data_IF_862569465209
#
_entry.id   IF_862569465209
#
_cell.length_a   1.000
_cell.length_b   1.000
_cell.length_c   1.000
_cell.angle_alpha   90.00
_cell.angle_beta   90.00
_cell.angle_gamma   90.00
#
_symmetry.space_group_name_H-M   'P 1'
#
loop_
_entity.id
_entity.type
_entity.pdbx_description
1 polymer ?
#
# COMPACT_ATOMS: atom_id res chain seq x y z
N UNK A 1 3.43 -16.24 -6.52
CA UNK A 1 3.02 -14.75 -5.57
C UNK A 1 2.11 -15.32 -4.81
N UNK A 2 1.83 -14.71 -4.16
CA UNK A 2 0.83 -14.57 -3.12
C UNK A 2 -0.73 -13.72 -3.58
N UNK A 3 -1.71 -14.05 -3.67
CA UNK A 3 -3.28 -13.95 -4.16
C UNK A 3 -3.84 -12.96 -2.41
N UNK A 4 -3.29 -11.69 -2.35
CA UNK A 4 -3.70 -11.07 -1.51
C UNK A 4 -5.39 -11.04 -1.26
N UNK A 5 -6.17 -10.72 -2.00
CA UNK A 5 -7.66 -10.70 -1.75
C UNK A 5 -8.11 -11.18 -3.31
N UNK A 6 -9.13 -12.06 -3.45
CA UNK A 6 -9.88 -12.82 -4.20
C UNK A 6 -11.52 -12.25 -4.90
N UNK A 7 -12.25 -12.22 -5.66
CA UNK A 7 -13.84 -12.40 -5.75
C UNK A 7 -13.84 -13.81 -6.38
N UNK A 8 -14.64 -14.26 -5.39
CA UNK A 8 -15.43 -15.49 -5.52
C UNK A 8 -16.90 -16.24 -5.49
N UNK A 9 -17.45 -17.02 -5.87
CA UNK A 9 -18.78 -17.24 -5.69
C UNK A 9 -19.23 -17.28 -4.07
N UNK A 10 -18.47 -17.53 -3.33
CA UNK A 10 -18.53 -17.80 -1.74
C UNK A 10 -18.34 -16.38 -1.02
N UNK A 11 -18.30 -15.30 -1.85
CA UNK A 11 -17.57 -13.89 -1.12
C UNK A 11 -16.24 -13.56 -1.64
N UNK A 12 -15.97 -12.42 -1.19
CA UNK A 12 -14.28 -11.92 -1.16
C UNK A 12 -13.30 -12.54 0.04
N UNK A 13 -12.78 -13.42 -0.95
CA UNK A 13 -11.53 -13.96 -0.09
C UNK A 13 -10.61 -13.33 0.36
N UNK A 14 -9.75 -13.23 1.45
CA UNK A 14 -8.33 -12.50 2.28
C UNK A 14 -7.64 -13.43 2.97
N UNK A 15 -6.58 -13.12 2.00
CA UNK A 15 -5.39 -13.76 3.18
C UNK A 15 -5.29 -12.80 4.42
N UNK A 16 -5.11 -13.81 6.07
CA UNK A 16 -5.73 -13.50 7.15
C UNK A 16 -3.90 -13.05 7.45
N UNK A 17 -3.73 -11.93 7.39
CA UNK A 17 -2.29 -10.75 7.38
C UNK A 17 -1.63 -10.88 9.11
N UNK A 18 -2.67 -10.60 9.92
CA UNK A 18 -2.59 -10.68 11.23
C UNK A 18 -2.21 -12.24 11.93
N UNK A 19 -2.06 -12.73 10.93
CA UNK A 19 -1.71 -14.95 11.12
C UNK A 19 -0.64 -15.26 10.48
N UNK A 20 0.31 -14.10 9.67
CA UNK A 20 1.68 -14.51 8.99
C UNK A 20 2.01 -13.53 10.04
N UNK A 21 3.48 -14.55 10.17
CA UNK A 21 4.38 -14.89 8.99
C UNK A 21 3.37 -16.65 9.91
N UNK A 22 3.40 -17.35 11.21
CA UNK A 22 3.12 -18.30 11.56
C UNK A 22 1.84 -19.24 10.54
N UNK A 23 0.62 -18.70 10.41
CA UNK A 23 -0.33 -19.58 9.79
C UNK A 23 -1.00 -18.85 8.50
N UNK A 24 -1.02 -19.27 7.33
CA UNK A 24 -0.98 -19.24 6.33
C UNK A 24 -2.87 -19.22 6.35
N UNK A 25 -3.61 -18.18 6.29
CA UNK A 25 -5.01 -18.39 6.78
C UNK A 25 -6.15 -17.97 6.03
N UNK A 26 -7.02 -18.06 5.18
CA UNK A 26 -7.62 -17.27 4.20
C UNK A 26 -8.75 -16.90 5.47
N UNK A 27 -9.60 -15.75 4.81
CA UNK A 27 -11.07 -15.33 5.54
C UNK A 27 -12.00 -14.90 4.62
N UNK A 28 -13.27 -15.35 4.30
CA UNK A 28 -14.19 -15.41 3.69
C UNK A 28 -15.22 -14.11 4.04
N UNK A 29 -15.22 -12.93 3.48
CA UNK A 29 -16.56 -11.77 3.67
C UNK A 29 -17.32 -12.32 2.81
N UNK A 30 -18.76 -12.57 2.99
CA UNK A 30 -20.01 -12.83 2.84
C UNK A 30 -20.88 -11.49 2.60
N UNK A 31 -20.23 -10.73 3.07
CA UNK A 31 -20.69 -9.33 3.80
C UNK A 31 -19.94 -8.03 3.51
N UNK A 32 -20.80 -7.00 3.41
CA UNK A 32 -19.74 -5.88 3.14
C UNK A 32 -19.43 -5.08 4.63
N UNK A 33 -19.97 -5.60 5.97
CA UNK A 33 -19.72 -5.71 7.09
C UNK A 33 -18.68 -6.10 7.34
N UNK A 34 -18.38 -7.72 6.61
CA UNK A 34 -17.39 -8.08 7.29
C UNK A 34 -15.94 -7.69 6.55
N UNK A 35 -16.03 -7.08 4.84
CA UNK A 35 -15.13 -6.72 4.60
C UNK A 35 -14.85 -5.05 5.83
N UNK A 36 -15.70 -4.54 5.94
CA UNK A 36 -15.13 -3.39 6.65
C UNK A 36 -14.39 -3.57 7.82
N UNK A 37 -14.87 -4.98 8.82
CA UNK A 37 -14.16 -5.34 9.66
C UNK A 37 -12.98 -6.00 9.44
N UNK A 38 -12.52 -6.55 8.03
CA UNK A 38 -11.42 -6.89 7.64
C UNK A 38 -10.52 -6.16 7.52
N UNK A 39 -10.95 -4.71 6.97
CA UNK A 39 -9.70 -3.31 7.17
C UNK A 39 -10.12 -2.79 8.46
N UNK A 40 -10.20 -3.02 9.35
CA UNK A 40 -10.54 -2.40 10.53
C UNK A 40 -9.31 -2.77 11.62
N UNK A 41 -9.74 -4.07 11.15
CA UNK A 41 -8.77 -5.49 11.94
C UNK A 41 -7.49 -5.37 11.42
N UNK A 42 -7.41 -5.47 10.30
CA UNK A 42 -5.82 -5.20 9.62
C UNK A 42 -5.66 -7.00 9.01
N UNK A 43 -6.87 -7.51 9.12
CA UNK A 43 -6.81 -8.36 8.16
C UNK A 43 -6.17 -9.00 6.96
N UNK A 44 -6.45 -7.41 6.17
CA UNK A 44 -6.14 -7.16 4.87
C UNK A 44 -5.93 -5.06 5.16
N UNK A 45 -4.66 -5.06 4.95
CA UNK A 45 -3.72 -3.89 5.07
C UNK A 45 -2.92 -3.40 3.72
N UNK A 46 -2.30 -2.15 3.49
CA UNK A 46 -1.47 -1.77 2.04
C UNK A 46 -2.60 -0.45 1.76
N UNK A 47 -2.20 0.60 1.43
CA UNK A 47 -3.19 1.81 0.42
C UNK A 47 -3.70 0.95 -0.80
N UNK A 48 -2.96 0.27 -1.18
CA UNK A 48 -3.85 -0.22 -2.75
C UNK A 48 -5.04 -1.38 -2.44
N UNK A 49 -4.30 -2.49 -1.48
CA UNK A 49 -5.14 -3.35 -1.18
C UNK A 49 -6.70 -3.29 -0.70
N UNK A 50 -6.41 -2.34 0.53
CA UNK A 50 -7.89 -2.11 1.40
C UNK A 50 -8.86 -1.05 0.11
N UNK A 51 -7.73 -0.18 -0.63
CA UNK A 51 -8.75 0.02 -2.33
C UNK A 51 -9.76 -1.35 -2.49
N UNK A 52 -8.95 -2.40 -3.36
CA UNK A 52 -9.17 -3.33 -3.78
C UNK A 52 -10.65 -3.85 -2.65
N UNK A 53 -9.95 -4.21 -1.69
CA UNK A 53 -11.30 -4.71 -0.74
C UNK A 53 -12.74 -3.71 -0.51
N UNK A 54 -12.48 -2.27 -0.80
CA UNK A 54 -13.42 -1.45 -0.64
C UNK A 54 -14.51 -1.60 -1.63
N UNK A 55 -13.98 -1.55 -2.97
CA UNK A 55 -14.38 -2.00 -4.06
C UNK A 55 -15.20 -3.06 -3.89
N UNK A 56 -14.64 -4.45 -3.30
CA UNK A 56 -15.49 -5.42 -4.06
C UNK A 56 -16.48 -5.10 -2.27
N UNK A 57 -16.20 -5.12 -1.41
CA UNK A 57 -17.16 -5.20 -0.32
C UNK A 57 -18.28 -3.95 -1.30
N UNK A 58 -18.36 -2.80 -1.88
CA UNK A 58 -19.13 -2.17 -2.37
C UNK A 58 -20.16 -2.76 -2.84
N UNK A 59 -19.52 -3.55 -4.04
CA UNK A 59 -20.14 -4.73 -5.17
C UNK A 59 -20.84 -5.71 -4.39
N UNK A 60 -20.52 -6.32 -3.22
CA UNK A 60 -21.20 -7.30 -2.21
C UNK A 60 -22.03 -6.79 -1.79
N UNK A 61 -22.21 -5.55 -1.41
CA UNK A 61 -22.87 -5.23 -0.58
C UNK A 61 -24.69 -4.88 -1.34
N UNK A 62 -23.97 -4.39 -2.51
CA UNK A 62 -25.47 -4.13 -3.49
C UNK A 62 -25.93 -5.23 -4.40
N UNK A 63 -25.21 -6.24 -4.26
CA UNK A 63 -25.68 -7.78 -4.56
C UNK A 63 -26.91 -8.29 -4.05
N UNK A 64 -26.47 -7.70 -2.52
CA UNK A 64 -27.89 -8.13 -1.55
C UNK A 64 -29.04 -6.97 -1.24
N UNK A 65 -28.56 -5.61 -1.90
CA UNK A 65 -29.67 -4.29 -1.38
C UNK A 65 -31.09 -5.08 -2.12
N UNK A 66 -31.99 -4.48 -1.89
CA UNK A 66 -33.42 -4.22 -2.84
C UNK A 66 -33.18 -3.30 -3.92
N UNK A 67 -34.04 -3.39 -4.88
CA UNK A 67 -34.41 -2.72 -5.38
C UNK A 67 -35.09 -0.94 -4.87
N UNK A 68 -35.70 -1.22 -3.91
CA UNK A 68 -36.16 0.05 -3.55
C UNK A 68 -35.65 0.60 -2.62
N UNK A 69 -34.27 -0.17 -1.92
CA UNK A 69 -33.64 0.68 -1.25
C UNK A 69 -32.31 1.22 -1.86
N UNK A 70 -31.90 0.63 -2.71
CA UNK A 70 -30.61 0.80 -3.36
C UNK A 70 -29.72 1.54 -3.38
N UNK A 71 -30.39 3.20 -3.66
CA UNK A 71 -29.65 4.51 -3.06
C UNK A 71 -29.26 4.72 -2.11
N UNK A 72 -30.40 4.26 -0.91
CA UNK A 72 -29.62 4.38 0.25
C UNK A 72 -29.29 3.22 1.21
N UNK A 73 -29.41 1.93 0.53
CA UNK A 73 -28.25 1.32 0.82
C UNK A 73 -26.66 1.58 0.59
N UNK A 74 -26.63 1.87 -0.89
CA UNK A 74 -25.77 1.93 -1.39
C UNK A 74 -24.55 3.11 -0.63
N UNK A 75 -25.63 4.22 -0.05
CA UNK A 75 -24.72 4.98 0.47
C UNK A 75 -24.80 4.52 2.17
N UNK A 76 -24.95 3.95 2.87
CA UNK A 76 -24.70 3.10 4.18
C UNK A 76 -23.56 2.04 3.68
N UNK A 77 -23.85 1.39 2.97
CA UNK A 77 -22.20 0.40 1.99
C UNK A 77 -20.90 1.48 2.56
N UNK A 78 -21.23 2.52 1.84
CA UNK A 78 -20.30 3.49 1.06
C UNK A 78 -19.46 3.86 2.20
N UNK A 79 -20.48 4.37 3.14
CA UNK A 79 -20.09 5.51 4.44
C UNK A 79 -19.64 4.23 5.35
N UNK A 80 -19.99 3.26 5.28
CA UNK A 80 -19.24 1.54 6.79
C UNK A 80 -18.28 1.82 6.14
N UNK A 81 -17.56 1.34 4.73
CA UNK A 81 -16.44 1.34 4.34
C UNK A 81 -15.43 2.34 4.55
N UNK A 82 -15.90 4.05 4.30
CA UNK A 82 -15.37 5.17 4.20
C UNK A 82 -14.49 5.22 6.04
N UNK A 83 -15.55 4.76 6.59
CA UNK A 83 -15.51 5.03 8.20
C UNK A 83 -13.98 3.72 8.60
N UNK A 84 -13.76 3.22 7.83
CA UNK A 84 -12.78 1.78 8.48
C UNK A 84 -11.14 2.72 8.88
N UNK A 85 -10.70 3.19 7.59
CA UNK A 85 -10.06 3.95 7.68
C UNK A 85 -9.75 5.40 6.93
N UNK A 86 -9.84 6.19 7.83
CA UNK A 86 -11.07 8.20 7.28
C UNK A 86 -9.58 8.51 6.31
N UNK A 87 -8.20 7.90 7.12
CA UNK A 87 -6.93 9.39 6.32
C UNK A 87 -6.71 8.08 5.04
N UNK A 88 -6.98 7.00 4.84
CA UNK A 88 -6.64 6.15 3.40
C UNK A 88 -6.66 6.85 2.19
N UNK A 89 -6.08 7.18 1.49
CA UNK A 89 -6.57 7.81 0.14
C UNK A 89 -7.22 6.85 -1.18
N UNK A 90 -6.56 5.38 -0.97
CA UNK A 90 -6.95 4.52 -2.10
C UNK A 90 -8.39 4.09 -1.60
N UNK A 91 -8.80 4.16 0.04
CA UNK A 91 -9.92 4.00 0.10
C UNK A 91 -11.04 4.31 -0.59
N UNK A 92 -10.87 6.07 -0.53
CA UNK A 92 -11.88 6.51 -0.88
C UNK A 92 -11.89 6.84 -2.57
N UNK A 93 -11.03 6.94 -2.88
CA UNK A 93 -10.89 6.81 -4.60
C UNK A 93 -11.84 5.39 -5.04
N UNK A 94 -11.10 4.43 -4.41
CA UNK A 94 -11.94 3.31 -4.71
C UNK A 94 -13.65 3.07 -4.78
N UNK A 95 -14.25 3.92 -3.18
CA UNK A 95 -15.53 3.79 -3.23
C UNK A 95 -15.99 4.93 -4.20
N UNK A 96 -15.40 5.98 -4.25
CA UNK A 96 -15.59 7.27 -5.84
C UNK A 96 -16.00 6.38 -6.96
N UNK A 97 -15.03 5.68 -7.06
CA UNK A 97 -14.86 4.57 -8.48
C UNK A 97 -16.41 4.39 -8.72
N UNK A 98 -16.54 3.60 -7.62
CA UNK A 98 -17.68 2.80 -7.56
C UNK A 98 -19.05 3.76 -7.47
N UNK A 99 -19.10 4.56 -6.79
CA UNK A 99 -20.08 5.50 -6.90
C UNK A 99 -20.24 6.40 -8.22
N UNK A 100 -19.67 6.87 -9.00
CA UNK A 100 -19.77 7.05 -10.06
C UNK A 100 -20.17 6.10 -11.20
N UNK A 101 -19.59 4.93 -11.38
CA UNK A 101 -20.51 3.91 -12.31
C UNK A 101 -21.58 3.89 -11.61
N UNK A 102 -21.88 3.70 -10.62
CA UNK A 102 -23.54 3.95 -10.49
C UNK A 102 -24.32 5.22 -10.25
N UNK A 103 -23.97 6.05 -10.15
CA UNK A 103 -24.41 7.30 -10.69
C UNK A 103 -24.82 6.86 -12.45
N UNK A 104 -23.77 6.49 -13.17
CA UNK A 104 -24.23 6.31 -14.79
C UNK A 104 -24.99 5.23 -15.01
N UNK A 105 -25.43 4.94 -14.48
CA UNK A 105 -26.18 3.52 -14.29
C UNK A 105 -27.68 3.72 -13.63
N UNK A 106 -27.73 5.13 -12.94
CA UNK A 106 -29.55 5.07 -12.45
C UNK A 106 -30.15 4.80 -12.96
N UNK A 107 -31.39 3.91 -13.14
CA UNK A 107 -32.54 3.78 -13.89
C UNK A 107 -32.86 2.47 -14.95
N UNK A 108 -31.39 1.67 -14.69
CA UNK A 108 -31.41 0.63 -14.86
C UNK A 108 -31.83 -0.44 -14.45
N UNK A 109 -32.28 -1.49 -14.66
CA UNK A 109 -32.96 -3.03 -14.46
C UNK A 109 -31.60 -3.22 -12.93
N UNK A 110 -32.00 -3.33 -11.98
CA UNK A 110 -30.86 -3.61 -10.84
C UNK A 110 -30.04 -4.91 -11.13
N UNK A 111 -30.13 -6.03 -11.84
CA UNK A 111 -29.06 -7.21 -12.22
C UNK A 111 -28.45 -6.51 -12.88
N UNK A 112 -28.65 -5.53 -13.77
CA UNK A 112 -27.82 -4.89 -14.75
C UNK A 112 -26.60 -4.20 -13.41
N UNK A 113 -27.22 -3.51 -12.85
CA UNK A 113 -26.41 -2.28 -11.67
C UNK A 113 -25.34 -3.48 -11.10
N UNK A 114 -25.86 -4.66 -10.44
CA UNK A 114 -25.25 -5.28 -10.04
C UNK A 114 -23.89 -5.97 -10.14
N UNK A 115 -24.51 -6.76 -11.50
CA UNK A 115 -23.45 -7.56 -12.70
C UNK A 115 -22.07 -6.06 -12.99
N UNK A 116 -22.67 -4.76 -12.96
CA UNK A 116 -21.67 -3.69 -13.65
C UNK A 116 -20.95 -3.30 -12.27
N UNK A 117 -21.09 -3.25 -11.48
CA UNK A 117 -20.74 -2.99 -9.97
C UNK A 117 -19.86 -4.62 -9.55
N UNK A 118 -19.77 -5.34 -10.03
CA UNK A 118 -19.08 -6.92 -9.40
C UNK A 118 -18.11 -6.72 -10.42
N UNK A 119 -18.18 -6.32 -11.85
CA UNK A 119 -17.72 -6.46 -13.05
C UNK A 119 -15.96 -5.74 -12.33
N UNK A 120 -16.61 -4.25 -12.04
CA UNK A 120 -15.79 -2.65 -11.75
C UNK A 120 -14.86 -3.24 -10.34
N UNK A 121 -15.10 -3.94 -9.79
CA UNK A 121 -14.52 -4.24 -8.59
C UNK A 121 -13.97 -5.53 -8.96
N UNK A 122 -13.55 -6.07 -9.76
CA UNK A 122 -12.83 -7.13 -10.54
C UNK A 122 -12.02 -6.61 -11.80
N UNK A 123 -12.31 -5.66 -11.90
CA UNK A 123 -11.00 -4.69 -12.70
C UNK A 123 -10.64 -3.72 -11.69
N UNK A 124 -10.86 -3.00 -11.28
CA UNK A 124 -10.12 -2.44 -10.14
C UNK A 124 -9.54 -3.33 -9.58
N UNK A 125 -9.49 -4.66 -9.54
CA UNK A 125 -8.28 -5.82 -8.91
C UNK A 125 -7.23 -6.03 -9.75
N UNK A 126 -7.94 -5.98 -11.20
CA UNK A 126 -7.13 -6.54 -12.40
C UNK A 126 -6.14 -5.13 -12.71
N UNK A 127 -6.32 -3.96 -13.09
CA UNK A 127 -6.08 -2.49 -12.61
C UNK A 127 -4.84 -2.91 -11.94
N UNK A 128 -4.90 -2.74 -10.18
CA UNK A 128 -4.27 -2.96 -9.36
C UNK A 128 -2.76 -3.82 -9.91
N UNK A 129 -3.09 -4.78 -10.31
CA UNK A 129 -1.90 -6.29 -10.57
C UNK A 129 -1.36 -4.95 -11.40
N UNK A 130 -1.95 -4.73 -12.83
CA UNK A 130 -1.14 -4.22 -14.19
C UNK A 130 -0.39 -3.25 -13.66
N UNK A 131 -0.84 -1.93 -12.54
CA UNK A 131 -0.63 -0.89 -12.40
C UNK A 131 1.54 -1.01 -11.18
N UNK A 132 1.11 -2.31 -10.59
CA UNK A 132 2.31 -2.46 -9.46
C UNK A 132 3.38 -3.05 -10.53
N UNK A 133 2.83 -4.07 -11.54
CA UNK A 133 4.04 -4.61 -12.71
C UNK A 133 4.52 -3.56 -13.36
N UNK A 134 3.90 -2.50 -13.46
CA UNK A 134 4.36 -1.01 -14.71
C UNK A 134 5.24 -0.40 -14.05
N UNK A 135 5.06 0.03 -12.10
CA UNK A 135 5.68 0.36 -11.33
C UNK A 135 7.37 -0.79 -10.96
N UNK A 136 7.07 -1.90 -11.28
CA UNK A 136 8.34 -2.50 -10.81
C UNK A 136 8.83 -2.35 -12.59
N UNK A 137 8.59 -2.77 -13.26
CA UNK A 137 9.01 -2.15 -14.61
C UNK A 137 9.97 -0.79 -14.80
N UNK A 138 9.22 -0.21 -14.66
CA UNK A 138 9.97 1.37 -14.55
C UNK A 138 11.10 1.46 -13.28
N UNK A 139 10.84 0.92 -12.41
CA UNK A 139 11.70 1.07 -10.75
C UNK A 139 12.98 -0.11 -11.16
N UNK A 140 12.66 -1.51 -12.10
CA UNK A 140 14.09 -2.21 -11.78
C UNK A 140 15.50 -1.19 -12.33
N UNK A 141 15.24 -0.78 -13.01
CA UNK A 141 16.74 0.21 -13.65
C UNK A 141 17.15 0.36 -12.96
N UNK A 142 16.78 1.55 -11.43
CA UNK A 142 17.30 2.28 -10.52
C UNK A 142 17.55 1.23 -9.41
N UNK A 143 17.30 -0.02 -9.85
CA UNK A 143 18.24 -0.88 -8.52
C UNK A 143 19.53 -1.55 -8.82
N UNK A 144 20.56 -1.20 -8.62
CA UNK A 144 21.86 -1.37 -8.70
C UNK A 144 22.21 -3.08 -8.43
N UNK A 145 23.11 -3.51 -9.78
CA UNK A 145 23.15 -5.01 -9.77
C UNK A 145 24.07 -5.06 -8.58
N UNK A 146 24.26 -6.54 -8.19
CA UNK A 146 25.25 -6.91 -7.50
C UNK A 146 25.21 -6.15 -5.88
N UNK A 147 24.47 -5.11 -5.78
CA UNK A 147 24.24 -4.55 -4.22
C UNK A 147 22.55 -5.03 -3.72
N UNK A 148 22.95 -4.96 -2.28
CA UNK A 148 21.46 -5.22 -1.31
C UNK A 148 20.71 -3.87 -1.42
N UNK A 149 19.72 -4.14 -1.11
CA UNK A 149 18.48 -2.93 -1.12
C UNK A 149 17.76 -3.40 0.45
N UNK A 150 17.52 -1.80 1.06
CA UNK A 150 17.06 -1.95 1.72
C UNK A 150 15.70 -1.70 1.52
N UNK A 151 14.51 -1.92 2.38
CA UNK A 151 12.68 -1.29 2.93
C UNK A 151 12.88 -1.77 3.58
N UNK A 152 11.67 -0.72 4.10
CA UNK A 152 10.95 -0.38 5.43
C UNK A 152 9.63 -1.05 4.90
N UNK A 153 8.96 -1.09 6.03
CA UNK A 153 7.61 -1.87 5.90
C UNK A 153 7.14 -3.05 5.31
N UNK A 154 5.75 -3.22 4.81
CA UNK A 154 5.77 -3.90 3.46
C UNK A 154 4.49 -3.47 2.59
N UNK A 155 5.62 -3.13 1.70
CA UNK A 155 4.62 -2.32 0.30
C UNK A 155 4.92 -3.46 -0.81
N UNK A 156 4.58 -4.56 -0.77
CA UNK A 156 4.37 -5.90 -1.39
C UNK A 156 3.02 -6.51 -1.82
N UNK A 157 3.01 -7.24 -2.19
CA UNK A 157 2.06 -8.08 -2.71
C UNK A 157 0.92 -8.50 -1.91
N UNK A 158 1.13 -8.65 -0.24
CA UNK A 158 -0.21 -8.38 1.02
C UNK A 158 -0.27 -6.78 0.97
N UNK A 159 0.12 -5.62 -0.11
CA UNK A 159 -0.23 -4.17 0.50
C UNK A 159 -1.05 -3.75 -0.80
N UNK A 160 -1.46 -4.88 -2.07
CA UNK A 160 -1.83 -4.48 -2.79
C UNK A 160 -2.96 -5.78 -3.30
N UNK A 161 -3.34 -5.75 -4.55
CA UNK A 161 -3.90 -7.12 -5.09
C UNK A 161 -2.89 -8.06 -5.73
N UNK A 162 -2.00 -7.55 -5.95
CA UNK A 162 -0.92 -8.81 -5.63
C UNK A 162 0.13 -7.95 -6.43
N UNK A 163 1.87 -8.64 -6.43
CA UNK A 163 2.73 -7.94 -6.79
C UNK A 163 3.52 -6.89 -6.08
N UNK A 164 3.07 -5.97 -5.41
CA UNK A 164 3.56 -4.90 -4.72
C UNK A 164 4.03 -3.62 -5.48
N UNK A 165 4.30 -2.77 -4.48
CA UNK A 165 4.77 -1.82 -5.28
C UNK A 165 6.49 -1.39 -5.58
N UNK A 166 6.76 -1.62 -3.91
CA UNK A 166 8.57 -1.68 -3.80
C UNK A 166 8.85 -2.67 -3.67
N UNK A 167 8.23 -3.60 -3.03
CA UNK A 167 8.45 -5.35 -3.98
C UNK A 167 8.51 -5.61 -4.96
N UNK A 168 7.47 -5.24 -5.61
CA UNK A 168 7.54 -5.26 -7.44
C UNK A 168 8.31 -4.48 -7.51
N UNK A 169 9.11 -3.33 -7.67
CA UNK A 169 10.22 -3.12 -7.98
C UNK A 169 11.93 -4.00 -7.96
N UNK A 170 11.35 -4.90 -6.70
CA UNK A 170 12.54 -5.36 -6.26
C UNK A 170 12.82 -7.05 -6.83
N UNK A 171 11.26 -7.30 -7.05
CA UNK A 171 11.12 -8.33 -7.92
C UNK A 171 10.99 -8.13 -9.53
N UNK A 172 10.98 -7.57 -10.04
CA UNK A 172 10.72 -6.81 -11.25
C UNK A 172 12.96 -6.88 -11.86
N UNK A 173 13.47 -6.45 -10.57
CA UNK A 173 14.59 -6.14 -10.66
C UNK A 173 15.56 -7.54 -11.00
N UNK A 174 15.03 -8.76 -9.84
CA UNK A 174 15.62 -10.24 -10.35
C UNK A 174 15.05 -10.58 -11.28
N UNK A 175 14.06 -10.60 -11.84
CA UNK A 175 13.21 -10.91 -12.99
C UNK A 175 14.19 -10.66 -14.11
N UNK A 176 14.81 -9.38 -13.92
CA UNK A 176 16.02 -8.81 -15.15
C UNK A 176 17.07 -9.72 -15.19
N UNK A 177 17.03 -10.24 -14.07
CA UNK A 177 18.52 -10.99 -13.99
C UNK A 177 19.53 -10.17 -13.17
N UNK A 178 19.39 -9.44 -12.05
CA UNK A 178 19.93 -8.67 -11.50
C UNK A 178 20.22 -9.61 -10.05
N UNK A 179 21.60 -9.65 -9.30
CA UNK A 179 21.87 -10.34 -8.31
C UNK A 179 21.91 -9.60 -7.32
N UNK A 180 20.84 -9.60 -6.05
CA UNK A 180 20.63 -8.65 -5.16
C UNK A 180 20.25 -9.22 -4.24
N UNK A 181 20.46 -8.52 -2.86
CA UNK A 181 19.81 -8.93 -1.43
C UNK A 181 19.34 -8.05 -1.21
N UNK A 182 18.09 -8.62 -0.19
CA UNK A 182 17.33 -7.19 0.44
C UNK A 182 16.99 -7.26 1.93
N UNK A 183 17.52 -6.33 2.03
CA UNK A 183 17.42 -5.63 3.80
C UNK A 183 16.17 -5.32 4.46
N UNK A 184 15.46 -6.18 5.17
CA UNK A 184 14.00 -5.51 5.32
C UNK A 184 13.93 -4.95 6.78
N UNK A 185 14.00 -3.96 7.50
CA UNK A 185 13.67 -3.49 8.66
C UNK A 185 12.25 -4.07 9.12
N UNK A 186 13.05 -4.51 10.41
CA UNK A 186 11.65 -5.10 11.29
C UNK A 186 10.26 -4.36 11.19
N UNK A 187 10.71 -3.24 10.91
CA UNK A 187 9.18 -2.15 11.22
C UNK A 187 8.32 -2.21 12.99
N UNK A 188 8.64 -1.85 13.63
CA UNK A 188 7.98 -1.44 14.66
C UNK A 188 6.91 -0.48 14.38
N UNK A 189 5.86 -0.25 14.92
CA UNK A 189 5.48 -1.33 16.00
C UNK A 189 4.68 -2.52 15.67
N UNK A 190 4.27 -2.80 14.56
CA UNK A 190 3.32 -3.86 14.00
C UNK A 190 4.15 -5.09 13.25
N UNK A 191 5.44 -4.84 13.13
CA UNK A 191 6.75 -5.63 12.71
C UNK A 191 6.28 -6.26 10.81
N UNK A 192 5.73 -5.27 9.79
CA UNK A 192 5.15 -5.54 8.91
C UNK A 192 6.62 -6.09 8.15
N UNK A 193 7.48 -5.00 8.45
CA UNK A 193 8.98 -5.59 7.82
C UNK A 193 9.26 -7.19 8.27
N UNK A 194 9.16 -7.56 9.72
CA UNK A 194 9.46 -8.84 9.90
C UNK A 194 8.37 -9.93 9.27
N UNK A 195 6.83 -9.70 9.73
CA UNK A 195 5.78 -10.65 9.69
C UNK A 195 5.65 -10.76 8.02
N UNK A 196 5.51 -9.69 7.06
CA UNK A 196 5.13 -9.78 5.90
C UNK A 196 6.31 -10.03 4.65
N UNK A 197 7.11 -8.79 4.74
CA UNK A 197 7.77 -8.46 4.09
C UNK A 197 9.19 -9.92 3.62
N UNK A 198 9.55 -9.83 4.96
CA UNK A 198 10.75 -11.50 4.79
C UNK A 198 9.63 -12.30 4.15
N UNK A 199 8.48 -12.91 4.92
CA UNK A 199 7.77 -13.82 4.06
C UNK A 199 7.22 -14.06 3.55
N UNK A 200 6.96 -12.61 2.03
CA UNK A 200 7.02 -12.66 0.99
C UNK A 200 8.06 -12.45 -0.14
N UNK A 201 9.43 -12.33 0.28
CA UNK A 201 10.25 -12.60 -0.19
C UNK A 201 10.70 -13.85 0.05
N UNK A 202 10.92 -14.86 1.13
CA UNK A 202 11.15 -16.18 1.24
C UNK A 202 10.08 -16.74 0.03
N UNK A 203 9.23 -16.58 0.01
CA UNK A 203 8.09 -17.31 -0.91
C UNK A 203 8.17 -17.03 -2.28
N UNK A 204 9.31 -16.19 -2.87
CA UNK A 204 9.99 -15.65 -4.05
C UNK A 204 10.67 -16.14 -4.56
N UNK A 205 11.93 -16.84 -3.22
CA UNK A 205 13.21 -16.97 -3.43
C UNK A 205 14.11 -16.17 -4.03
N UNK A 206 13.61 -15.01 -2.76
CA UNK A 206 14.33 -13.57 -2.78
C UNK A 206 15.26 -13.67 -1.75
N UNK A 207 16.68 -13.74 -2.14
CA UNK A 207 17.32 -13.42 -0.55
C UNK A 207 16.89 -12.20 0.48
N UNK A 208 16.57 -12.09 1.88
CA UNK A 208 16.49 -11.06 2.52
C UNK A 208 17.40 -11.92 4.13
N UNK A 209 17.56 -10.83 4.42
CA UNK A 209 17.91 -10.63 5.34
C UNK A 209 16.88 -9.61 6.46
N UNK A 210 16.27 -9.84 7.79
CA UNK A 210 15.86 -8.95 8.60
C UNK A 210 16.67 -8.29 9.64
N UNK A 211 16.78 -7.25 9.86
CA UNK A 211 17.44 -6.22 10.61
C UNK A 211 16.45 -5.67 11.45
N UNK A 212 16.96 -4.73 13.21
CA UNK A 212 16.04 -4.02 13.47
C UNK A 212 16.19 -2.81 13.28
N UNK A 213 15.04 -1.83 13.21
CA UNK A 213 14.71 -0.88 12.57
C UNK A 213 16.25 0.16 12.91
N UNK A 214 16.64 0.43 13.93
CA UNK A 214 18.13 0.82 14.61
C UNK A 214 19.31 -0.03 13.65
N UNK A 215 19.17 -0.97 13.27
CA UNK A 215 20.21 -1.04 12.71
C UNK A 215 20.46 -0.67 11.05
N UNK A 216 19.63 0.00 10.01
CA UNK A 216 19.52 0.47 8.93
C UNK A 216 20.77 1.47 8.75
N UNK A 217 20.94 2.32 9.82
CA UNK A 217 22.25 3.32 9.58
C UNK A 217 23.61 2.22 9.83
N UNK A 218 23.64 1.47 10.80
CA UNK A 218 24.97 0.87 10.50
C UNK A 218 25.24 0.36 8.93
N UNK A 219 23.93 -0.21 8.24
CA UNK A 219 24.34 -0.78 7.27
C UNK A 219 24.47 0.00 5.86
N UNK A 220 24.02 1.54 6.09
CA UNK A 220 23.61 2.19 5.35
C UNK A 220 25.26 3.03 5.45
N UNK A 221 25.82 3.05 6.59
CA UNK A 221 27.38 3.64 6.66
C UNK A 221 28.58 2.59 6.35
N UNK A 222 28.06 1.42 6.22
CA UNK A 222 29.23 0.63 5.87
C UNK A 222 29.04 -0.21 4.54
N UNK A 223 28.82 0.84 3.56
CA UNK A 223 28.22 1.45 2.18
C UNK A 223 27.96 -0.49 1.33
N UNK A 224 27.30 -1.11 2.43
CA UNK A 224 26.70 -2.37 2.14
C UNK A 224 25.37 -2.62 1.33
N UNK A 225 24.26 -1.28 1.25
CA UNK A 225 23.28 -0.63 0.73
C UNK A 225 23.62 0.25 -0.46
N UNK A 226 22.95 -0.52 -1.53
CA UNK A 226 23.21 0.16 -2.90
C UNK A 226 21.99 0.91 -3.65
N UNK A 227 20.96 0.68 -2.51
CA UNK A 227 19.57 1.81 -2.76
C UNK A 227 18.16 1.66 -1.72
N UNK A 228 17.64 2.33 -1.14
CA UNK A 228 16.43 2.35 -0.28
C UNK A 228 15.20 1.98 -1.00
N UNK A 229 14.36 1.17 -1.37
CA UNK A 229 13.08 0.98 -1.94
C UNK A 229 12.26 1.07 -0.71
N UNK A 230 10.85 2.11 -0.99
CA UNK A 230 9.70 2.28 -0.09
C UNK A 230 8.82 2.47 -0.42
N UNK A 231 7.49 2.06 -0.16
CA UNK A 231 6.02 2.51 -0.82
C UNK A 231 5.87 3.96 0.13
N UNK A 232 4.28 3.99 -0.18
CA UNK A 232 4.00 5.95 0.68
C UNK A 232 2.27 5.22 0.43
N UNK A 233 2.13 5.85 1.44
CA UNK A 233 0.73 5.83 2.03
C UNK A 233 -0.38 7.42 1.44
N UNK A 234 0.34 7.97 1.07
CA UNK A 234 0.26 9.54 0.39
C UNK A 234 1.02 10.64 0.25
N UNK A 235 1.60 11.04 -1.02
CA UNK A 235 2.37 11.80 -1.64
C UNK A 235 1.44 13.03 -2.21
N UNK A 236 2.41 14.27 -1.46
CA UNK A 236 1.80 15.58 -1.67
C UNK A 236 2.58 15.91 -2.68
N UNK A 237 2.03 17.12 -3.22
CA UNK A 237 2.10 18.01 -4.31
C UNK A 237 3.58 18.43 -4.70
N UNK A 238 4.10 18.41 -3.91
CA UNK A 238 5.91 18.87 -3.67
C UNK A 238 6.89 17.96 -4.07
N UNK A 239 6.24 16.66 -3.66
CA UNK A 239 7.04 15.21 -3.63
C UNK A 239 6.95 14.39 -2.19
N UNK A 240 6.70 15.39 -0.80
CA UNK A 240 6.29 14.95 0.66
C UNK A 240 6.09 13.62 0.52
N UNK A 241 6.43 12.60 1.25
CA UNK A 241 5.49 11.26 1.05
C UNK A 241 6.06 10.68 2.94
N UNK A 242 4.40 10.10 2.67
CA UNK A 242 3.79 9.85 3.71
C UNK A 242 3.85 8.24 3.84
N UNK A 243 4.79 7.46 4.79
CA UNK A 243 5.14 6.73 4.56
C UNK A 243 4.79 5.50 6.31
N UNK A 244 5.13 4.09 6.59
CA UNK A 244 5.19 4.07 7.59
C UNK A 244 6.24 4.14 8.52
N UNK A 245 5.97 5.06 9.96
CA UNK A 245 6.48 5.30 11.31
C UNK A 245 8.20 4.52 11.17
N UNK A 246 9.14 5.97 10.83
CA UNK A 246 10.59 5.54 10.74
C UNK A 246 11.28 5.60 9.38
N UNK A 247 10.45 5.47 8.33
CA UNK A 247 10.35 5.73 7.47
C UNK A 247 11.48 6.86 6.51
N UNK A 248 11.38 8.28 7.23
CA UNK A 248 11.86 9.30 7.49
C UNK A 248 13.22 9.03 8.04
N UNK A 249 13.91 8.15 9.11
CA UNK A 249 14.83 8.17 9.77
C UNK A 249 15.49 7.41 8.37
N UNK A 250 15.79 6.56 7.92
CA UNK A 250 16.15 5.60 6.86
C UNK A 250 16.47 6.82 6.03
N UNK A 251 15.48 7.73 5.02
CA UNK A 251 15.47 8.78 4.03
C UNK A 251 16.80 9.79 4.54
N UNK A 252 16.88 9.79 5.85
CA UNK A 252 17.73 10.89 6.31
C UNK A 252 19.26 9.79 6.29
N UNK A 253 19.30 8.50 6.96
CA UNK A 253 20.39 8.16 7.11
C UNK A 253 21.00 6.92 5.54
N UNK A 254 19.90 7.35 4.72
CA UNK A 254 20.31 7.22 3.37
C UNK A 254 21.07 8.51 2.73
N UNK A 255 20.41 9.94 2.81
CA UNK A 255 21.21 10.85 2.34
C UNK A 255 22.42 11.09 2.82
N UNK A 256 22.49 10.93 4.25
CA UNK A 256 23.80 11.15 4.84
C UNK A 256 24.99 10.17 4.38
N UNK A 257 24.39 9.07 3.83
CA UNK A 257 25.39 8.07 3.53
C UNK A 257 26.12 8.00 2.00
N UNK A 258 25.10 8.79 0.98
CA UNK A 258 24.59 8.79 0.00
C UNK A 258 24.34 7.52 -0.63
N UNK A 259 23.44 7.55 -0.30
CA UNK A 259 22.54 5.97 -0.70
C UNK A 259 21.30 6.40 -1.75
N UNK A 260 20.90 6.45 -2.84
CA UNK A 260 19.75 6.89 -3.16
C UNK A 260 18.52 6.18 -2.53
N UNK A 261 17.65 7.15 -2.21
CA UNK A 261 15.81 6.75 -1.67
C UNK A 261 14.74 7.12 -2.54
N UNK A 262 14.37 5.92 -3.02
CA UNK A 262 12.98 5.61 -3.61
C UNK A 262 11.56 5.87 -2.79
N UNK A 263 10.49 5.84 -3.78
CA UNK A 263 9.32 6.16 -3.46
C UNK A 263 8.39 5.36 -4.32
N UNK A 264 8.29 4.09 -4.63
CA UNK A 264 7.28 3.22 -5.16
C UNK A 264 5.97 3.27 -5.14
N UNK A 265 5.22 3.89 -5.79
CA UNK A 265 3.43 3.85 -5.60
C UNK A 265 2.53 4.14 -6.71
N UNK A 266 1.49 4.01 -6.43
CA UNK A 266 0.53 3.90 -7.95
C UNK A 266 0.42 6.29 -7.64
N UNK A 267 -0.13 6.29 -9.08
CA UNK A 267 -0.91 7.58 -8.85
C UNK A 267 -2.01 7.78 -8.67
N UNK A 268 -2.66 6.93 -7.82
CA UNK A 268 -3.62 6.98 -6.97
C UNK A 268 -3.39 7.29 -5.43
N UNK A 269 -2.06 7.55 -5.22
CA UNK A 269 -1.36 8.04 -3.93
C UNK A 269 -1.05 9.27 -4.43
N UNK A 270 -1.08 9.82 -4.82
CA UNK A 270 -0.67 11.48 -5.46
C UNK A 270 -2.33 11.66 -5.00
N UNK A 271 -1.67 12.66 -3.80
CA UNK A 271 -2.51 14.13 -3.05
C UNK A 271 -2.29 15.51 -4.09
N UNK A 272 -2.59 15.93 -5.02
CA UNK A 272 -2.02 16.83 -5.65
C UNK A 272 -2.62 17.75 -5.14
N UNK A 273 -3.98 18.40 -4.21
CA UNK A 273 -4.68 19.07 -3.70
C UNK A 273 -3.61 19.48 -2.37
N UNK A 274 -2.81 18.56 -1.95
CA UNK A 274 -1.69 19.37 -0.73
C UNK A 274 -0.85 19.68 -1.34
N UNK A 275 -0.34 20.84 -0.73
CA UNK A 275 1.01 21.63 -1.24
C UNK A 275 1.91 20.75 -0.61
N UNK A 276 1.82 20.47 0.10
CA UNK A 276 3.06 19.89 0.90
C UNK A 276 2.54 18.51 2.67
N UNK A 277 3.60 18.01 2.68
CA UNK A 277 3.54 16.95 3.56
C UNK A 277 2.62 17.17 4.70
N UNK A 278 3.20 18.51 5.54
CA UNK A 278 2.67 18.75 6.39
C UNK A 278 1.08 18.82 7.12
N UNK A 279 0.79 18.80 5.61
CA UNK A 279 -0.73 19.38 5.51
C UNK A 279 -1.46 17.43 5.63
N UNK A 280 -0.63 16.54 5.30
CA UNK A 280 -1.24 14.93 5.56
C UNK A 280 -1.69 14.61 6.74
N UNK A 281 -2.98 14.06 7.36
CA UNK A 281 -3.57 13.96 8.45
C UNK A 281 -2.60 12.46 8.57
N UNK A 282 -1.65 12.59 10.35
CA UNK A 282 -1.34 11.08 10.80
C UNK A 282 -2.42 10.63 11.42
N UNK A 283 -2.12 9.15 11.24
CA UNK A 283 -3.31 8.20 11.94
C UNK A 283 -2.57 7.68 13.93
N UNK A 284 -3.54 8.11 14.21
CA UNK A 284 -2.75 7.93 15.87
C UNK A 284 -3.54 6.54 16.06
N UNK A 285 -2.10 5.68 16.44
CA UNK A 285 -2.85 3.98 16.34
C UNK A 285 -2.78 3.42 17.90
N UNK A 286 -3.59 2.64 18.23
CA UNK A 286 -3.78 1.77 19.98
C UNK A 286 -2.21 1.78 20.13
N UNK A 287 -2.35 1.99 21.81
CA UNK A 287 -0.92 2.32 21.96
C UNK A 287 -0.26 0.64 22.53
N UNK A 288 -1.62 0.28 22.93
CA UNK A 288 -0.91 -1.74 23.22
C UNK A 288 -0.16 -2.24 22.25
N UNK A 289 -0.55 -1.64 20.48
CA UNK A 289 0.43 -2.10 19.23
C UNK A 289 2.35 -1.74 20.02
N UNK A 290 2.00 -0.57 20.83
CA UNK A 290 4.11 -0.18 21.07
C UNK A 290 4.40 -1.00 22.78
N UNK A 291 3.00 -1.45 23.37
CA UNK A 291 3.74 -1.79 24.77
C UNK A 291 3.41 -3.38 24.50
N UNK A 292 2.89 -3.91 23.66
CA UNK A 292 2.89 -5.56 23.81
C UNK A 292 3.33 -6.33 22.19
N UNK A 293 4.13 -7.41 22.44
CA UNK A 293 3.90 -7.83 20.88
C UNK A 293 3.63 -9.35 21.52
N UNK A 294 3.09 -9.83 20.57
CA UNK A 294 2.33 -11.16 20.27
C UNK A 294 1.54 -11.70 21.24
N UNK A 295 0.95 -10.24 22.19
CA UNK A 295 0.13 -10.36 23.32
C UNK A 295 1.07 -10.33 24.74
N UNK A 296 1.89 -10.56 24.90
CA UNK A 296 2.99 -10.30 26.06
C UNK A 296 3.62 -8.65 26.03
N UNK A 297 3.15 -8.23 27.11
CA UNK A 297 3.60 -6.49 27.96
C UNK A 297 4.82 -7.11 28.04
N UNK A 298 5.37 -5.52 27.17
CA UNK A 298 6.93 -5.39 26.78
C UNK A 298 7.41 -4.02 27.38
N UNK A 299 6.31 -3.17 28.05
CA UNK A 299 6.33 -2.37 28.89
C UNK A 299 5.75 -2.27 29.91
N UNK A 300 5.93 -1.21 31.43
CA UNK A 300 5.13 -1.45 32.66
C UNK A 300 3.83 -0.96 32.33
N UNK A 301 2.61 -1.38 32.90
CA UNK A 301 1.57 -1.10 33.18
C UNK A 301 1.56 0.26 33.52
N UNK A 302 0.42 1.20 32.25
CA UNK A 302 0.14 2.52 32.70
C UNK A 302 1.07 3.84 31.92
N UNK A 303 1.96 2.88 31.52
CA UNK A 303 3.14 4.48 30.30
C UNK A 303 2.19 4.65 29.35
N UNK A 304 2.80 5.65 29.39
CA UNK A 304 2.51 6.67 28.50
C UNK A 304 2.86 6.37 26.85
N UNK A 305 2.33 6.41 26.04
CA UNK A 305 2.81 6.13 24.55
C UNK A 305 2.24 6.94 23.51
N UNK A 306 3.35 7.12 22.68
CA UNK A 306 2.54 7.93 21.42
C UNK A 306 2.98 6.64 20.31
N UNK A 307 1.93 7.20 19.44
CA UNK A 307 2.29 5.52 18.32
C UNK A 307 0.88 7.05 16.55
N UNK A 308 2.29 7.46 15.82
CA UNK A 308 2.02 7.49 14.97
C UNK A 308 2.00 6.58 14.25
N UNK A 309 1.28 6.40 13.14
CA UNK A 309 1.19 5.27 12.06
C UNK A 309 2.20 5.39 11.23
N UNK A 310 2.51 6.84 10.69
CA UNK A 310 3.05 7.35 9.83
C UNK A 310 4.20 8.27 9.99
N UNK A 311 5.14 8.64 9.02
CA UNK A 311 5.83 9.93 9.13
C UNK A 311 6.28 10.50 7.63
N UNK A 312 6.60 11.58 7.54
CA UNK A 312 6.13 12.35 6.50
C UNK A 312 7.98 12.29 6.28
N UNK A 313 8.25 12.10 5.27
CA UNK A 313 9.76 12.08 4.60
C UNK A 313 9.53 13.21 3.68
N UNK A 314 9.88 14.45 3.34
CA UNK A 314 10.60 15.91 2.96
C UNK A 314 11.43 15.13 1.90
N UNK A 315 10.31 15.74 0.14
CA UNK A 315 11.04 15.66 -1.06
C UNK A 315 12.55 15.82 -1.12
N UNK A 316 13.22 16.38 -0.33
CA UNK A 316 14.86 16.75 -0.48
C UNK A 316 15.58 15.43 -0.18
N UNK A 317 14.90 14.35 0.39
CA UNK A 317 15.17 13.26 0.94
C UNK A 317 15.28 12.51 -0.55
N UNK A 318 14.27 12.33 -1.14
CA UNK A 318 13.53 11.57 -2.26
C UNK A 318 14.37 11.41 -2.96
N UNK A 319 15.46 10.52 -3.36
CA UNK A 319 16.02 10.85 -4.95
C UNK A 319 14.92 10.48 -6.33
N UNK A 320 14.25 9.45 -6.62
CA UNK A 320 12.91 9.66 -7.53
C UNK A 320 11.74 8.99 -6.40
N UNK A 321 10.69 9.34 -7.44
CA UNK A 321 9.42 8.87 -7.01
C UNK A 321 8.81 7.99 -8.42
N UNK A 322 8.44 6.42 -8.22
CA UNK A 322 8.15 5.48 -9.25
C UNK A 322 7.09 5.32 -9.58
N UNK A 323 6.34 5.65 -10.30
CA UNK A 323 4.74 5.35 -10.98
C UNK A 323 4.58 4.07 -11.97
N UNK A 324 3.48 3.66 -11.81
CA UNK A 324 3.07 2.95 -13.05
C UNK A 324 3.22 3.94 -14.49
N UNK A 325 2.90 5.45 -14.60
CA UNK A 325 3.16 6.25 -15.41
C UNK A 325 5.02 6.65 -15.59
N UNK A 326 5.45 6.03 -14.70
CA UNK A 326 7.20 6.65 -15.39
C UNK A 326 7.32 6.75 -13.71
N UNK A 327 8.87 7.85 -13.85
CA UNK A 327 9.82 8.36 -13.22
C UNK A 327 9.94 9.36 -12.88
N UNK A 328 8.99 10.21 -11.95
CA UNK A 328 9.66 11.95 -11.30
C UNK A 328 10.37 11.83 -10.46
N UNK A 329 11.19 13.07 -10.44
CA UNK A 329 12.20 13.68 -9.95
C UNK A 329 12.25 14.55 -9.85
N UNK A 330 12.72 15.24 -9.14
CA UNK A 330 12.64 17.00 -8.40
C UNK A 330 13.31 17.53 -9.70
N UNK A 331 12.43 18.87 -9.71
CA UNK A 331 11.54 19.57 -8.68
C UNK A 331 10.03 19.10 -9.29
N UNK A 332 9.68 17.97 -7.95
CA UNK A 332 8.48 17.32 -8.35
C UNK A 332 7.08 18.19 -8.48
N UNK A 333 7.15 19.17 -7.68
CA UNK A 333 5.93 20.09 -7.99
C UNK A 333 5.73 20.17 -10.05
N UNK A 334 6.04 20.23 -10.32
CA UNK A 334 6.74 20.05 -12.29
C UNK A 334 6.30 18.49 -12.49
N UNK A 335 7.46 17.66 -11.92
CA UNK A 335 7.62 16.28 -12.15
C UNK A 335 5.97 15.19 -12.17
N UNK A 336 5.99 15.69 -10.96
CA UNK A 336 4.34 14.75 -10.51
C UNK A 336 2.71 15.05 -11.38
N UNK A 337 3.28 16.64 -11.53
CA UNK A 337 1.77 16.66 -12.41
C UNK A 337 1.89 15.94 -13.68
N UNK A 338 3.18 16.68 -14.45
CA UNK A 338 3.64 15.95 -15.69
C UNK A 338 2.99 14.26 -15.72
N UNK A 339 3.41 13.88 -15.02
CA UNK A 339 2.88 11.96 -14.99
C UNK A 339 2.12 11.77 -15.18
N UNK A 340 0.92 12.68 -15.05
CA UNK A 340 -0.99 12.60 -14.93
C UNK A 340 -0.99 13.68 -15.90
N UNK A 341 -0.71 14.22 -16.56
CA UNK A 341 -0.88 14.59 -18.03
C UNK A 341 -1.26 13.72 -19.26
N UNK A 342 -1.75 13.61 -19.97
CA UNK A 342 -2.27 12.83 -21.13
C UNK A 342 -1.15 13.00 -22.30
N UNK A 343 -0.58 11.61 -22.60
CA UNK A 343 0.81 11.56 -23.63
C UNK A 343 0.33 12.65 -24.82
N UNK A 344 1.55 13.91 -24.76
CA UNK A 344 1.06 14.59 -25.87
C UNK A 344 1.72 13.63 -27.40
N UNK A 345 0.68 13.09 -28.13
CA UNK A 345 0.76 12.60 -28.89
C UNK A 345 1.88 13.53 -29.62
N UNK A 346 2.94 12.64 -29.68
CA UNK A 346 3.82 13.02 -30.42
C UNK A 346 4.08 12.35 -31.96
N UNK A 347 3.51 13.76 -32.75
CA UNK A 347 3.11 13.96 -34.23
C UNK A 347 4.80 13.53 -35.14
#
# INVERSE_FOLDING_TARGET
MVETIQWTDAGVVMIDQTRLPLNEEFVTCRTYQEVARAITTMVIRGAPAIGVAAAMGVALGVLHASEATLDSELETICSTLAATRPTAVNLFWAIDRMKRLYASLRGRPIDEIRDALVREARQIYLDDIAINRAIGANGAALVPDGKTVLTHCNAGALATAGYGTALGVIRAAVAAGKQIDVFADETRPFLQGARLTVWELQQDNIPVTLITDNMAGHFLHSGRIGCVVVGADRIARNGDAANKIGTYAVAVLARENGVPFYVAAPVSTLDLTLSSGDRIPIEQRPPREVTELFGKAVAPSGTSVENPAFDVTPARYVTAIITEKGIARPPYETSLPALLSPAKDSK
#
